data_IF_428215393613
#
_entry.id   IF_428215393613
#
_cell.length_a   1.000
_cell.length_b   1.000
_cell.length_c   1.000
_cell.angle_alpha   90.00
_cell.angle_beta   90.00
_cell.angle_gamma   90.00
#
_symmetry.space_group_name_H-M   'P 1'
#
loop_
_entity.id
_entity.type
_entity.pdbx_description
1 polymer ?
#
# COMPACT_ATOMS: atom_id res chain seq x y z
N UNK A 1 -72.89 59.77 19.20
CA UNK A 1 -73.06 58.48 18.83
C UNK A 1 -72.15 58.01 17.48
N UNK A 2 -72.02 56.62 17.66
CA UNK A 2 -71.35 56.22 17.71
C UNK A 2 -70.59 56.13 16.12
N UNK A 3 -68.96 56.67 15.91
CA UNK A 3 -67.99 56.29 14.94
C UNK A 3 -67.81 54.98 14.40
N UNK A 4 -67.59 54.41 13.46
CA UNK A 4 -66.77 53.56 12.85
C UNK A 4 -65.86 52.79 13.18
N UNK A 5 -65.49 52.10 13.34
CA UNK A 5 -64.05 51.38 13.41
C UNK A 5 -63.86 49.72 13.02
N UNK A 6 -63.21 49.93 11.49
CA UNK A 6 -62.69 48.84 11.14
C UNK A 6 -61.44 48.16 11.58
N UNK A 7 -61.42 46.75 11.48
CA UNK A 7 -60.71 46.25 11.98
C UNK A 7 -59.61 45.27 11.01
N UNK A 8 -58.32 45.93 10.80
CA UNK A 8 -57.38 45.57 10.09
C UNK A 8 -56.93 43.82 10.48
N UNK A 9 -57.38 43.23 9.42
CA UNK A 9 -56.60 41.53 9.24
C UNK A 9 -55.59 41.25 8.99
N UNK A 10 -54.55 41.23 10.00
CA UNK A 10 -52.78 40.95 9.78
C UNK A 10 -52.53 39.47 9.32
N UNK A 11 -52.56 39.18 8.28
CA UNK A 11 -51.91 38.28 7.39
C UNK A 11 -50.38 37.63 8.18
N UNK A 12 -50.53 36.96 8.70
CA UNK A 12 -48.84 36.58 9.07
C UNK A 12 -48.63 35.52 8.02
N UNK A 13 -47.03 35.72 7.12
CA UNK A 13 -46.90 34.87 6.27
C UNK A 13 -45.85 34.27 7.07
N UNK A 14 -45.50 32.82 7.54
CA UNK A 14 -44.95 32.03 8.04
C UNK A 14 -43.95 31.64 6.82
N UNK A 15 -42.93 31.99 6.23
CA UNK A 15 -41.86 30.88 5.54
C UNK A 15 -40.89 30.06 6.35
N UNK A 16 -41.32 28.94 6.26
CA UNK A 16 -40.75 27.81 6.43
C UNK A 16 -39.48 27.81 5.68
N UNK A 17 -38.42 28.24 6.23
CA UNK A 17 -37.30 27.83 5.83
C UNK A 17 -36.91 26.11 6.02
N UNK A 18 -36.97 25.22 4.85
CA UNK A 18 -36.10 24.08 4.60
C UNK A 18 -34.50 24.48 4.14
N UNK A 19 -34.17 23.99 6.03
CA UNK A 19 -32.48 23.97 5.60
C UNK A 19 -32.36 22.65 5.57
N UNK A 20 -31.63 22.61 4.35
CA UNK A 20 -31.58 21.38 3.35
C UNK A 20 -29.76 21.44 3.93
N UNK A 21 -29.48 20.15 5.17
CA UNK A 21 -28.65 20.45 5.91
C UNK A 21 -27.47 19.33 5.09
N UNK A 22 -26.57 19.75 4.41
CA UNK A 22 -25.55 18.67 3.75
C UNK A 22 -25.28 17.68 4.40
N UNK A 23 -25.55 16.35 4.77
CA UNK A 23 -25.33 15.24 5.28
C UNK A 23 -23.69 14.99 4.52
N UNK A 24 -22.09 15.48 5.63
CA UNK A 24 -21.19 15.32 5.74
C UNK A 24 -21.27 13.55 5.52
N UNK A 25 -21.54 12.70 4.59
CA UNK A 25 -20.97 11.55 4.80
C UNK A 25 -19.61 11.35 5.39
N UNK A 26 -19.26 10.92 6.16
CA UNK A 26 -17.54 10.67 7.08
C UNK A 26 -17.70 9.50 5.76
N UNK A 27 -16.70 10.33 5.12
CA UNK A 27 -15.75 9.02 4.40
C UNK A 27 -14.87 8.07 5.55
N UNK A 28 -15.64 7.16 5.34
CA UNK A 28 -15.02 5.93 6.51
C UNK A 28 -13.53 5.92 6.71
N UNK A 29 -12.82 6.74 7.67
CA UNK A 29 -11.14 6.93 7.59
C UNK A 29 -10.93 5.74 8.30
N UNK A 30 -11.05 4.85 8.18
CA UNK A 30 -10.34 3.54 8.34
C UNK A 30 -8.89 3.64 8.75
N UNK A 31 -8.47 3.83 9.41
CA UNK A 31 -6.86 3.98 10.12
C UNK A 31 -6.90 3.12 9.92
N UNK A 32 -6.26 2.46 9.00
CA UNK A 32 -4.76 0.68 9.07
C UNK A 32 -4.16 1.11 9.82
N UNK A 33 -3.79 0.31 11.18
CA UNK A 33 -2.66 0.93 11.77
C UNK A 33 -1.88 -0.79 11.92
N UNK A 34 -0.68 -0.81 11.99
CA UNK A 34 0.07 -1.60 12.06
C UNK A 34 1.09 -2.22 13.46
N UNK A 35 1.14 -3.20 13.45
CA UNK A 35 2.72 -3.54 14.05
C UNK A 35 3.62 -4.03 13.75
N UNK A 36 5.13 -3.86 13.34
CA UNK A 36 6.13 -3.88 12.70
C UNK A 36 7.24 -4.41 13.30
N UNK A 37 7.65 -5.90 12.97
CA UNK A 37 8.99 -6.29 13.62
C UNK A 37 9.98 -6.67 12.67
N UNK A 38 11.12 -6.15 12.46
CA UNK A 38 12.15 -6.58 11.64
C UNK A 38 13.35 -7.65 12.16
N UNK A 39 13.99 -8.01 11.65
CA UNK A 39 15.23 -8.99 12.36
C UNK A 39 16.13 -8.42 12.44
N UNK A 40 16.83 -7.57 11.83
CA UNK A 40 18.20 -6.73 12.33
C UNK A 40 17.42 -5.15 12.74
N UNK A 41 17.83 -4.48 13.57
CA UNK A 41 17.54 -3.82 13.93
C UNK A 41 18.19 -2.37 13.63
N UNK A 42 19.34 -2.34 12.83
CA UNK A 42 19.16 -1.61 11.71
C UNK A 42 18.02 -1.26 10.38
N UNK A 43 17.61 -2.43 10.19
CA UNK A 43 16.53 -1.60 9.25
C UNK A 43 15.42 -1.36 10.01
N UNK A 44 14.76 -0.54 9.13
CA UNK A 44 13.51 0.40 9.47
C UNK A 44 13.22 0.20 8.50
N UNK A 45 11.14 0.23 8.76
CA UNK A 45 10.26 0.41 8.19
C UNK A 45 9.29 1.53 8.42
N UNK A 46 9.10 2.48 7.12
CA UNK A 46 8.45 3.51 7.30
C UNK A 46 7.26 3.52 6.92
N UNK A 47 5.91 3.67 7.21
CA UNK A 47 4.64 3.41 7.15
C UNK A 47 4.27 4.59 6.26
N UNK A 48 3.72 5.24 4.85
CA UNK A 48 3.34 6.05 4.45
C UNK A 48 1.46 5.67 4.45
N UNK A 49 0.64 6.42 4.30
CA UNK A 49 -0.29 5.95 4.07
C UNK A 49 -0.90 6.85 3.53
N UNK A 50 -2.18 6.92 2.04
CA UNK A 50 -2.42 7.65 1.14
C UNK A 50 -4.15 6.83 1.27
N UNK A 51 -5.13 7.72 1.12
CA UNK A 51 -6.36 7.77 1.00
C UNK A 51 -6.52 5.88 0.24
N UNK A 52 -5.77 4.99 -0.43
CA UNK A 52 -6.69 3.44 -0.38
C UNK A 52 -5.05 2.88 -0.50
N UNK A 53 -4.57 3.56 -0.38
CA UNK A 53 -3.06 2.97 -0.38
C UNK A 53 -1.85 2.75 0.63
N UNK A 54 -1.51 1.85 1.57
CA UNK A 54 -0.37 1.96 2.57
C UNK A 54 0.96 1.73 1.29
N UNK A 55 2.01 2.23 1.57
CA UNK A 55 3.04 1.69 1.45
C UNK A 55 4.39 1.63 2.42
N UNK A 56 4.46 0.35 2.24
CA UNK A 56 5.99 -0.21 3.50
C UNK A 56 7.36 0.66 3.25
N UNK A 57 7.78 1.13 3.45
CA UNK A 57 9.09 1.57 2.66
C UNK A 57 10.49 1.62 4.10
N UNK A 58 11.10 0.49 3.46
CA UNK A 58 12.32 -0.33 4.13
C UNK A 58 13.72 0.08 3.75
N UNK A 59 14.21 0.62 4.35
CA UNK A 59 15.65 0.96 4.22
C UNK A 59 16.15 -0.25 5.19
N UNK A 60 17.09 -0.95 4.52
CA UNK A 60 17.98 -2.21 5.03
C UNK A 60 19.70 -1.85 4.57
N UNK A 61 20.53 -0.84 5.90
CA UNK A 61 21.96 -1.30 5.36
C UNK A 61 22.52 -2.38 5.17
N UNK A 62 22.23 -3.99 5.39
CA UNK A 62 22.95 -4.66 5.39
C UNK A 62 22.86 -5.34 3.80
N UNK A 63 21.20 -4.97 3.51
CA UNK A 63 20.73 -5.23 2.13
C UNK A 63 20.33 -6.79 2.43
N UNK A 64 20.18 -7.62 3.59
CA UNK A 64 19.84 -8.71 3.79
C UNK A 64 18.62 -8.46 4.66
N UNK A 65 17.35 -9.14 5.05
CA UNK A 65 16.35 -9.04 5.97
C UNK A 65 15.39 -9.59 6.28
N UNK A 66 14.44 -9.35 7.12
CA UNK A 66 12.93 -9.60 7.18
C UNK A 66 12.29 -8.88 7.99
N UNK A 67 11.23 -8.29 7.87
CA UNK A 67 10.33 -7.71 8.13
C UNK A 67 8.93 -8.63 8.70
N UNK A 68 8.23 -8.70 9.49
CA UNK A 68 7.01 -9.29 9.90
C UNK A 68 5.71 -8.09 10.25
N UNK A 69 4.35 -7.82 9.26
CA UNK A 69 3.70 -6.62 9.20
C UNK A 69 2.26 -7.08 9.87
N UNK A 70 2.21 -6.74 10.78
CA UNK A 70 0.90 -7.58 11.78
C UNK A 70 -0.27 -6.28 11.79
N UNK A 71 -1.49 -6.68 11.04
CA UNK A 71 -2.21 -5.78 10.87
C UNK A 71 -3.05 -5.80 12.32
N UNK A 72 -3.40 -4.45 12.53
CA UNK A 72 -4.27 -4.18 14.06
C UNK A 72 -5.68 -3.90 13.64
N UNK A 73 -6.04 -3.31 12.54
CA UNK A 73 -7.37 -3.36 12.04
C UNK A 73 -7.74 -4.57 11.86
N UNK A 74 -9.42 -4.78 11.36
CA UNK A 74 -10.22 -6.08 10.83
C UNK A 74 -9.69 -6.31 9.11
N UNK A 75 -9.39 -5.52 8.62
CA UNK A 75 -8.83 -5.67 7.26
C UNK A 75 -7.46 -4.47 7.03
N UNK A 76 -7.13 -5.07 5.47
CA UNK A 76 -5.98 -4.70 5.07
C UNK A 76 -6.41 -3.61 4.40
N UNK A 77 -5.45 -2.70 3.47
CA UNK A 77 -5.77 -1.55 2.86
C UNK A 77 -5.81 -2.42 1.39
N UNK A 78 -6.90 -1.40 0.81
CA UNK A 78 -7.18 -1.70 -0.55
C UNK A 78 -5.65 -2.04 -1.33
N UNK A 79 -4.83 -0.95 -1.22
CA UNK A 79 -3.33 -1.58 -2.08
C UNK A 79 -2.48 -1.25 -1.07
N UNK A 80 -1.42 -2.22 -1.18
CA UNK A 80 -0.48 -2.49 -0.41
C UNK A 80 0.47 -1.96 -1.83
N UNK A 81 1.87 -1.44 -0.67
CA UNK A 81 3.01 -1.60 -1.69
C UNK A 81 4.37 -1.44 -0.70
N UNK A 82 4.98 -2.72 -1.38
CA UNK A 82 6.56 -2.33 -0.47
C UNK A 82 7.89 -1.85 -1.27
N UNK A 83 8.55 -0.73 -0.84
CA UNK A 83 9.53 0.16 -0.99
C UNK A 83 10.81 -0.08 -1.00
N UNK A 84 11.44 -1.03 -1.49
CA UNK A 84 13.08 -1.77 -0.63
C UNK A 84 13.91 -0.85 -1.50
N UNK A 85 14.34 0.06 -0.23
CA UNK A 85 15.31 1.13 -0.90
C UNK A 85 16.79 0.24 -1.00
N UNK A 86 17.21 -0.79 -1.51
CA UNK A 86 18.17 -1.54 -2.18
C UNK A 86 18.58 -1.52 -3.58
N UNK A 87 19.68 -1.68 -3.70
CA UNK A 87 20.88 -1.34 -5.16
C UNK A 87 20.11 -2.52 -6.30
N UNK A 88 19.63 -3.80 -5.58
CA UNK A 88 19.18 -5.29 -6.68
C UNK A 88 18.51 -5.77 -5.77
N UNK A 89 17.92 -6.61 -6.55
CA UNK A 89 16.88 -7.91 -5.77
C UNK A 89 17.42 -9.49 -6.22
N UNK A 90 18.35 -9.82 -5.45
CA UNK A 90 18.15 -11.22 -5.94
C UNK A 90 17.54 -12.04 -5.11
N UNK A 91 16.55 -11.60 -3.44
CA UNK A 91 15.66 -12.43 -3.76
C UNK A 91 14.44 -11.56 -2.99
N UNK A 92 13.43 -11.73 -3.24
CA UNK A 92 12.37 -11.13 -2.69
C UNK A 92 11.17 -12.13 -2.36
N UNK A 93 10.76 -12.09 -1.29
CA UNK A 93 9.80 -13.37 -0.55
C UNK A 93 8.69 -12.68 0.14
N UNK A 94 7.16 -13.03 -0.04
CA UNK A 94 6.08 -12.47 0.92
C UNK A 94 5.26 -13.60 0.87
N UNK A 95 4.65 -13.67 2.40
CA UNK A 95 3.91 -14.40 2.42
C UNK A 95 2.93 -14.20 3.48
N UNK A 96 1.75 -15.10 3.39
CA UNK A 96 0.77 -14.51 4.18
C UNK A 96 0.46 -15.99 4.85
N UNK A 97 1.26 -16.90 5.10
CA UNK A 97 0.94 -17.77 5.99
C UNK A 97 0.80 -19.17 5.32
N UNK A 98 -0.42 -18.93 3.81
CA UNK A 98 -0.19 -20.24 3.07
C UNK A 98 -0.04 -19.86 2.49
N UNK A 99 0.02 -18.96 1.20
CA UNK A 99 1.13 -18.59 0.14
C UNK A 99 1.94 -18.02 0.38
N UNK A 100 3.15 -18.24 -0.60
CA UNK A 100 4.30 -17.49 -0.45
C UNK A 100 4.38 -17.27 -1.70
N UNK A 101 4.62 -15.64 -2.47
CA UNK A 101 5.27 -14.93 -3.77
C UNK A 101 6.84 -14.46 -3.98
N UNK A 102 7.42 -14.96 -4.78
CA UNK A 102 8.99 -15.18 -4.52
C UNK A 102 9.19 -13.90 -5.72
N UNK A 103 10.54 -13.21 -6.03
CA UNK A 103 11.09 -12.41 -7.04
C UNK A 103 12.38 -12.51 -7.15
N UNK A 104 13.35 -11.88 -8.22
CA UNK A 104 14.06 -11.54 -8.32
C UNK A 104 14.75 -10.51 -9.34
N UNK A 105 15.60 -9.62 -9.44
CA UNK A 105 15.95 -9.33 -10.53
C UNK A 105 17.10 -9.11 -11.23
N UNK A 106 17.58 -9.25 -12.45
CA UNK A 106 18.82 -9.36 -13.11
C UNK A 106 19.77 -8.64 -12.44
N UNK A 107 20.75 -8.71 -12.20
CA UNK A 107 21.78 -8.32 -11.61
C UNK A 107 23.24 -7.72 -12.27
N UNK A 108 22.41 -7.30 -13.47
CA UNK A 108 23.44 -6.39 -14.50
C UNK A 108 22.29 -6.52 -15.87
N UNK A 109 22.94 -5.23 -16.50
CA UNK A 109 22.12 -4.71 -18.12
C UNK A 109 20.58 -4.29 -17.72
N UNK A 110 19.94 -4.42 -18.27
CA UNK A 110 18.33 -4.54 -18.41
C UNK A 110 17.94 -5.11 -17.24
N UNK A 111 16.71 -4.40 -16.59
CA UNK A 111 16.46 -4.64 -15.47
C UNK A 111 15.52 -5.99 -15.82
N UNK A 112 15.93 -7.48 -15.99
CA UNK A 112 14.58 -8.14 -16.15
C UNK A 112 13.77 -8.97 -14.68
N UNK A 113 12.35 -9.01 -14.65
CA UNK A 113 11.91 -9.26 -13.36
C UNK A 113 11.60 -10.94 -13.82
N UNK A 114 11.59 -11.45 -12.74
CA UNK A 114 10.99 -12.82 -12.41
C UNK A 114 10.44 -12.90 -11.00
N UNK A 115 8.92 -13.79 -11.10
CA UNK A 115 8.24 -14.13 -10.03
C UNK A 115 7.74 -15.24 -10.39
N UNK A 116 7.75 -15.82 -9.15
CA UNK A 116 7.09 -17.26 -8.78
C UNK A 116 6.06 -17.41 -7.66
N UNK A 117 5.13 -18.82 -7.61
CA UNK A 117 4.54 -18.87 -6.35
C UNK A 117 5.10 -20.46 -5.55
N UNK A 118 5.45 -20.14 -4.34
CA UNK A 118 5.91 -21.37 -3.70
C UNK A 118 6.91 -21.67 -3.77
N UNK A 119 7.28 -23.32 -4.09
CA UNK A 119 8.23 -23.69 -4.31
C UNK A 119 8.51 -24.00 -6.10
N UNK A 120 7.47 -23.55 -6.81
CA UNK A 120 7.89 -23.82 -8.14
C UNK A 120 8.74 -22.62 -9.35
N UNK A 121 10.15 -22.11 -8.85
CA UNK A 121 10.49 -21.11 -8.94
C UNK A 121 11.08 -21.30 -10.87
N UNK A 122 11.02 -22.43 -11.15
CA UNK A 122 11.10 -23.02 -12.69
C UNK A 122 9.75 -23.16 -13.25
N UNK A 123 8.98 -22.53 -12.74
CA UNK A 123 7.57 -22.01 -13.06
C UNK A 123 6.94 -20.83 -13.07
N UNK A 124 8.08 -19.29 -13.89
CA UNK A 124 7.36 -18.06 -13.72
C UNK A 124 5.84 -17.96 -13.56
N UNK A 125 5.69 -16.71 -12.80
CA UNK A 125 4.05 -16.68 -13.32
C UNK A 125 3.82 -15.42 -14.25
N UNK A 126 2.49 -15.68 -15.17
CA UNK A 126 2.02 -15.07 -16.25
C UNK A 126 1.67 -13.82 -15.65
N UNK A 127 1.73 -12.56 -16.34
CA UNK A 127 1.71 -11.08 -15.83
C UNK A 127 -0.02 -11.05 -15.84
N UNK A 128 -1.23 -11.98 -16.05
CA UNK A 128 -2.26 -12.08 -15.83
C UNK A 128 -2.60 -12.88 -14.64
N UNK A 129 -1.88 -13.32 -13.75
CA UNK A 129 -1.63 -14.07 -12.84
C UNK A 129 -2.43 -13.09 -11.97
N UNK A 130 -3.55 -13.80 -11.02
CA UNK A 130 -3.67 -12.86 -9.83
C UNK A 130 -2.62 -13.06 -8.53
N UNK A 131 -1.74 -13.40 -8.73
CA UNK A 131 -0.70 -13.67 -7.81
C UNK A 131 0.42 -12.49 -8.16
N UNK A 132 0.21 -11.77 -9.05
CA UNK A 132 1.54 -11.62 -9.81
C UNK A 132 2.14 -10.06 -9.13
N UNK A 133 3.06 -10.56 -8.76
CA UNK A 133 4.12 -8.81 -8.36
C UNK A 133 3.81 -8.16 -9.17
N UNK A 134 3.61 -7.18 -9.36
CA UNK A 134 4.31 -5.92 -9.73
C UNK A 134 5.30 -4.96 -9.08
N UNK A 135 6.96 -5.24 -10.26
CA UNK A 135 7.49 -4.62 -9.83
C UNK A 135 7.87 -3.85 -10.87
N UNK A 136 8.33 -2.60 -10.12
CA UNK A 136 9.18 -1.53 -10.79
C UNK A 136 10.18 -0.87 -10.02
N UNK A 137 11.46 -0.63 -10.80
CA UNK A 137 12.83 -0.23 -10.24
C UNK A 137 12.81 1.31 -10.83
N UNK A 138 12.42 2.18 -10.31
CA UNK A 138 12.07 3.80 -9.73
C UNK A 138 12.94 4.18 -9.08
N UNK A 139 13.72 5.28 -10.34
CA UNK A 139 15.23 6.21 -9.79
C UNK A 139 14.81 6.89 -8.79
N UNK A 140 15.76 8.05 -8.47
CA UNK A 140 15.42 9.26 -7.39
C UNK A 140 14.10 10.16 -7.92
N UNK A 141 14.29 9.95 -9.16
CA UNK A 141 13.47 11.08 -9.76
C UNK A 141 12.13 10.56 -10.42
N UNK A 142 11.87 9.01 -10.00
CA UNK A 142 10.61 8.73 -10.37
C UNK A 142 10.20 8.05 -11.39
N UNK A 143 11.37 7.93 -12.32
CA UNK A 143 11.36 7.58 -13.84
C UNK A 143 11.76 5.97 -13.73
N UNK A 144 11.53 5.28 -14.28
CA UNK A 144 11.58 3.71 -14.38
C UNK A 144 13.64 3.52 -14.51
N UNK A 145 14.22 3.10 -13.88
CA UNK A 145 15.48 2.36 -14.09
C UNK A 145 15.58 1.55 -14.93
N UNK A 146 16.59 2.28 -15.87
CA UNK A 146 16.94 1.51 -16.96
C UNK A 146 18.62 0.68 -17.27
N UNK A 147 19.06 0.75 -15.70
CA UNK A 147 20.23 0.06 -15.73
C UNK A 147 20.33 -0.74 -13.94
N UNK A 148 20.87 -1.50 -13.49
CA UNK A 148 21.32 -1.73 -12.17
C UNK A 148 22.78 -2.18 -12.05
N UNK A 149 22.99 -2.06 -10.86
CA UNK A 149 22.82 -1.40 -10.00
C UNK A 149 21.99 0.05 -9.76
N UNK A 150 20.85 -0.11 -8.87
CA UNK A 150 20.37 1.26 -8.66
C UNK A 150 21.79 1.79 -7.79
N UNK A 151 21.61 3.58 -8.42
CA UNK A 151 22.38 4.31 -7.73
C UNK A 151 21.73 5.03 -6.39
N UNK A 152 20.12 5.27 -6.98
CA UNK A 152 19.12 5.87 -6.08
C UNK A 152 17.82 5.41 -6.15
N UNK A 153 17.13 5.28 -5.26
CA UNK A 153 15.97 5.18 -5.75
C UNK A 153 15.10 4.42 -5.15
N UNK A 154 14.49 3.27 -5.79
CA UNK A 154 13.51 2.28 -5.02
C UNK A 154 12.82 1.29 -5.80
N UNK A 155 13.17 -0.21 -5.21
CA UNK A 155 12.22 -1.21 -5.77
C UNK A 155 11.10 -0.94 -5.32
N UNK A 156 10.05 -0.70 -5.88
CA UNK A 156 8.49 -0.57 -5.34
C UNK A 156 8.13 -2.17 -5.85
N UNK A 157 7.01 -2.87 -4.91
CA UNK A 157 6.63 -3.85 -5.28
C UNK A 157 5.03 -3.94 -4.92
N UNK A 158 3.71 -3.36 -5.86
CA UNK A 158 2.71 -4.01 -5.23
C UNK A 158 2.54 -5.36 -5.14
N UNK A 159 1.96 -5.68 -4.12
CA UNK A 159 1.49 -7.05 -3.36
C UNK A 159 -0.29 -7.11 -3.86
N UNK A 160 -0.26 -8.30 -4.56
CA UNK A 160 -1.86 -8.25 -5.08
C UNK A 160 -2.68 -8.66 -4.19
N UNK A 161 -3.68 -8.01 -4.93
CA UNK A 161 -5.11 -7.94 -3.59
C UNK A 161 -4.96 -9.57 -3.40
N UNK A 162 -4.66 -10.70 -3.98
CA UNK A 162 -5.38 -11.36 -3.91
C UNK A 162 -4.48 -12.47 -2.70
N UNK A 163 -3.29 -11.87 -2.54
CA UNK A 163 -2.54 -12.31 -1.02
C UNK A 163 -3.12 -11.83 -0.05
N UNK A 164 -3.59 -10.53 -0.42
CA UNK A 164 -4.85 -10.23 1.03
C UNK A 164 -5.93 -10.35 1.21
N UNK A 165 -6.42 -10.70 0.33
CA UNK A 165 -8.39 -11.11 0.51
C UNK A 165 -8.65 -12.13 1.27
N UNK A 166 -7.74 -12.89 2.06
CA UNK A 166 -8.39 -13.55 3.29
C UNK A 166 -8.30 -12.71 4.13
N UNK A 167 -7.42 -11.72 4.50
CA UNK A 167 -7.46 -10.64 5.36
C UNK A 167 -6.44 -11.60 6.24
N UNK A 168 -5.11 -11.75 5.93
CA UNK A 168 -4.11 -12.36 6.91
C UNK A 168 -4.02 -11.48 7.91
N UNK A 169 -3.45 -12.37 9.18
CA UNK A 169 -3.05 -11.48 10.73
C UNK A 169 -2.12 -10.62 10.07
N UNK A 170 -1.30 -11.41 9.55
CA UNK A 170 0.89 -11.33 9.21
C UNK A 170 1.03 -11.29 7.54
N UNK A 171 1.47 -10.15 7.39
CA UNK A 171 2.66 -10.63 6.20
C UNK A 171 3.95 -10.19 6.49
N UNK A 172 4.39 -11.68 5.88
CA UNK A 172 5.92 -12.07 6.24
C UNK A 172 6.85 -11.30 5.27
N UNK A 173 7.62 -10.47 5.05
CA UNK A 173 8.49 -10.18 4.32
C UNK A 173 9.65 -10.16 3.90
N UNK A 174 10.84 -11.16 2.74
CA UNK A 174 12.16 -11.13 3.24
C UNK A 174 12.65 -10.56 1.91
N UNK A 175 14.59 -9.88 2.17
CA UNK A 175 14.68 -9.56 0.85
C UNK A 175 16.20 -10.09 1.06
N UNK A 176 16.62 -10.17 -0.25
CA UNK A 176 18.39 -10.34 -0.03
C UNK A 176 18.35 -9.41 -1.34
N UNK A 177 19.52 -8.54 -1.72
CA UNK A 177 20.58 -7.72 -2.37
C UNK A 177 21.54 -8.30 -2.69
N UNK A 178 21.80 -7.62 -3.74
CA UNK A 178 22.84 -8.66 -4.98
C UNK A 178 24.37 -7.63 -4.08
N UNK A 179 23.83 -7.05 -3.86
CA UNK A 179 25.07 -5.44 -3.74
C UNK A 179 25.33 -5.43 -2.40
N UNK A 180 24.77 -6.45 -1.68
CA UNK A 180 25.09 -6.25 0.12
C UNK A 180 26.68 -6.32 0.43
N UNK A 181 26.76 -5.60 1.47
CA UNK A 181 28.47 -5.09 1.76
C UNK A 181 28.45 -3.53 2.13
#
# INVERSE_FOLDING_TARGET
>A
MRLHKTIFMATVLLFTHLVCDPVLTAADNHSHTFSITVHHPEDTVKVVTEEKRTCFSIRSPRGIGQAVIQREADSWPEKIAIHLHLKGLEGFRISDGATTLHASVSSSGVPLIRTWKGNEEDKPLDSKSPYWLNIKLVDQDGNLATEIPLKKGVIEIQVPAALISNAPEKLKVHWIDFYRG
#
